data_IF_176951175272
#
_entry.id   IF_176951175272
#
_cell.length_a   1.000
_cell.length_b   1.000
_cell.length_c   1.000
_cell.angle_alpha   90.00
_cell.angle_beta   90.00
_cell.angle_gamma   90.00
#
_symmetry.space_group_name_H-M   'P 1'
#
loop_
_entity.id
_entity.type
_entity.pdbx_description
1 polymer ?
#
# COMPACT_ATOMS: atom_id res chain seq x y z
N UNK A 1 6.30 -0.96 -31.02
CA UNK A 1 4.78 -1.40 -30.67
C UNK A 1 4.58 -2.15 -29.10
N UNK A 2 3.94 -0.55 -28.47
CA UNK A 2 4.08 -0.94 -26.75
C UNK A 2 3.08 -2.75 -26.45
N UNK A 3 2.05 -2.55 -27.49
CA UNK A 3 1.36 -4.18 -27.39
C UNK A 3 1.75 -5.29 -27.82
N UNK A 4 2.55 -5.68 -28.26
CA UNK A 4 3.59 -6.19 -28.91
C UNK A 4 4.48 -6.75 -28.15
N UNK A 5 4.69 -5.84 -26.94
CA UNK A 5 5.86 -5.94 -26.14
C UNK A 5 5.28 -6.58 -24.87
N UNK A 6 3.64 -6.17 -24.40
CA UNK A 6 2.98 -6.65 -23.57
C UNK A 6 3.05 -7.87 -23.33
N UNK A 7 2.55 -8.40 -24.74
CA UNK A 7 1.90 -9.86 -25.40
C UNK A 7 3.47 -10.72 -25.07
N UNK A 8 4.61 -10.46 -25.02
CA UNK A 8 5.67 -10.93 -24.82
C UNK A 8 5.86 -11.12 -23.33
N UNK A 9 6.08 -10.41 -22.90
CA UNK A 9 6.05 -10.30 -21.43
C UNK A 9 4.63 -11.09 -20.85
N UNK A 10 3.69 -11.28 -21.18
CA UNK A 10 2.55 -12.25 -20.82
C UNK A 10 3.32 -13.60 -21.19
N UNK A 11 3.59 -14.26 -21.91
CA UNK A 11 4.26 -15.37 -22.68
C UNK A 11 5.37 -15.60 -21.80
N UNK A 12 6.01 -14.93 -21.73
CA UNK A 12 7.44 -15.15 -20.70
C UNK A 12 6.80 -15.28 -19.22
N UNK A 13 6.05 -14.40 -19.08
CA UNK A 13 5.06 -15.22 -17.16
C UNK A 13 4.45 -16.25 -17.63
N UNK A 14 3.88 -16.42 -18.72
CA UNK A 14 2.94 -17.90 -18.18
C UNK A 14 3.65 -19.29 -18.71
N UNK A 15 4.88 -18.72 -19.39
CA UNK A 15 5.37 -19.99 -20.23
C UNK A 15 4.65 -21.22 -20.94
N UNK A 16 3.71 -20.45 -21.69
CA UNK A 16 2.80 -21.22 -22.63
C UNK A 16 3.61 -21.96 -23.99
N UNK A 17 4.52 -20.79 -24.47
CA UNK A 17 5.10 -21.03 -25.95
C UNK A 17 6.93 -20.89 -25.25
N UNK A 18 7.50 -21.05 -24.12
CA UNK A 18 8.26 -20.82 -24.00
C UNK A 18 8.93 -21.02 -22.30
N UNK A 19 9.93 -20.97 -22.58
CA UNK A 19 10.55 -21.25 -20.48
C UNK A 19 9.66 -20.63 -20.19
N UNK A 20 9.38 -20.34 -18.90
CA UNK A 20 8.84 -19.75 -17.90
C UNK A 20 10.32 -18.79 -17.63
N UNK A 21 10.29 -17.45 -17.80
CA UNK A 21 11.02 -16.28 -17.44
C UNK A 21 10.44 -14.92 -16.60
N UNK A 22 10.30 -15.13 -15.64
CA UNK A 22 9.74 -13.87 -14.78
C UNK A 22 10.80 -12.43 -15.17
N UNK A 23 12.03 -12.71 -14.86
CA UNK A 23 12.95 -11.61 -15.27
C UNK A 23 13.05 -10.84 -16.46
N UNK A 24 12.39 -11.88 -17.53
CA UNK A 24 12.37 -11.79 -19.32
C UNK A 24 10.95 -10.84 -19.29
N UNK A 25 10.21 -11.43 -18.56
CA UNK A 25 8.67 -11.04 -18.52
C UNK A 25 8.21 -9.04 -18.05
N UNK A 26 9.12 -8.78 -16.56
CA UNK A 26 9.32 -7.58 -16.16
C UNK A 26 10.15 -6.85 -17.16
N UNK A 27 11.34 -6.95 -17.91
CA UNK A 27 11.95 -6.48 -18.47
C UNK A 27 11.18 -6.15 -19.91
N UNK A 28 10.40 -7.11 -20.84
CA UNK A 28 8.98 -6.61 -21.31
C UNK A 28 8.07 -5.50 -20.90
N UNK A 29 7.19 -6.16 -19.97
CA UNK A 29 6.42 -5.04 -19.27
C UNK A 29 6.94 -3.58 -18.90
N UNK A 30 7.88 -3.27 -18.64
CA UNK A 30 8.71 -2.33 -18.18
C UNK A 30 8.77 -1.38 -19.41
N UNK A 31 9.39 -1.72 -20.74
CA UNK A 31 9.51 -1.47 -21.83
C UNK A 31 8.22 -1.37 -22.72
N UNK A 32 7.05 -1.46 -22.14
CA UNK A 32 6.01 -1.52 -22.36
C UNK A 32 5.25 0.10 -21.75
N UNK A 33 5.19 -0.40 -20.62
CA UNK A 33 5.10 0.52 -19.76
C UNK A 33 5.16 2.29 -19.63
N UNK A 34 6.69 2.18 -19.91
CA UNK A 34 7.26 3.25 -20.36
C UNK A 34 6.91 3.87 -21.93
N UNK A 35 5.93 3.09 -22.83
CA UNK A 35 5.65 3.35 -23.93
C UNK A 35 3.92 3.80 -23.87
N UNK A 36 3.87 3.89 -22.56
CA UNK A 36 2.17 4.51 -22.27
C UNK A 36 1.62 2.93 -22.44
N UNK A 37 1.96 1.78 -22.14
CA UNK A 37 1.22 0.94 -22.52
C UNK A 37 0.49 0.34 -21.01
N UNK A 38 -0.60 0.77 -20.90
CA UNK A 38 -1.72 1.01 -19.55
C UNK A 38 -1.57 -0.70 -19.13
N UNK A 39 -2.35 -1.87 -19.98
CA UNK A 39 -1.89 -3.10 -19.75
C UNK A 39 -0.70 -3.90 -19.44
N UNK A 40 0.51 -3.20 -19.61
CA UNK A 40 1.94 -3.59 -18.76
C UNK A 40 2.03 -3.54 -17.86
N UNK A 41 1.72 -1.65 -17.60
CA UNK A 41 1.74 -1.45 -16.29
C UNK A 41 1.06 -1.71 -15.12
N UNK A 42 -0.23 -2.07 -15.33
CA UNK A 42 -1.14 -3.09 -14.70
C UNK A 42 -0.42 -3.99 -14.25
N UNK A 43 -0.06 -5.34 -15.51
CA UNK A 43 0.70 -6.57 -15.35
C UNK A 43 1.78 -6.53 -14.19
N UNK A 44 2.76 -5.11 -14.10
CA UNK A 44 3.60 -4.90 -13.37
C UNK A 44 3.23 -4.08 -12.28
N UNK A 45 2.50 -3.95 -11.87
CA UNK A 45 1.40 -4.00 -10.29
C UNK A 45 1.40 -5.04 -9.88
N UNK A 46 0.32 -5.80 -10.54
CA UNK A 46 0.28 -7.64 -10.19
C UNK A 46 1.11 -8.70 -9.61
N UNK A 47 2.26 -7.64 -10.79
CA UNK A 47 3.36 -9.03 -10.47
C UNK A 47 4.06 -8.39 -8.92
N UNK A 48 4.30 -7.65 -8.81
CA UNK A 48 4.78 -6.71 -7.51
C UNK A 48 3.70 -7.28 -5.93
N UNK A 49 2.10 -6.70 -6.52
CA UNK A 49 1.25 -6.94 -5.33
C UNK A 49 1.17 -8.85 -4.78
N UNK A 50 1.22 -9.24 -6.53
CA UNK A 50 1.12 -11.27 -5.51
C UNK A 50 2.62 -11.38 -5.04
N UNK A 51 3.19 -10.71 -5.52
CA UNK A 51 5.27 -11.42 -4.91
C UNK A 51 5.37 -13.08 -5.40
N UNK A 52 4.67 -13.15 -6.42
CA UNK A 52 4.90 -14.98 -7.35
C UNK A 52 6.03 -14.31 -7.74
N UNK A 53 7.46 -15.25 -7.60
CA UNK A 53 8.26 -15.14 -8.22
C UNK A 53 9.70 -14.30 -8.14
N UNK A 54 8.61 -13.24 -7.53
CA UNK A 54 9.57 -11.71 -6.77
C UNK A 54 9.21 -11.36 -5.68
N UNK A 55 10.31 -10.33 -5.09
CA UNK A 55 9.65 -10.09 -3.83
C UNK A 55 8.57 -9.02 -3.80
N UNK A 56 7.55 -9.48 -2.62
CA UNK A 56 6.49 -8.48 -2.78
C UNK A 56 6.11 -7.38 -2.20
N UNK A 57 6.09 -6.48 -3.10
CA UNK A 57 6.36 -4.74 -2.75
C UNK A 57 5.42 -3.99 -3.63
N UNK A 58 4.53 -4.05 -2.26
CA UNK A 58 3.35 -3.71 -2.21
C UNK A 58 3.50 -1.61 -2.91
N UNK A 59 4.24 -0.92 -2.46
CA UNK A 59 4.78 0.35 -2.57
C UNK A 59 4.88 0.56 -4.23
N UNK A 60 5.57 -0.40 -4.44
CA UNK A 60 5.55 -0.83 -6.46
C UNK A 60 4.41 -1.25 -6.82
N UNK A 61 4.00 -1.39 -6.39
CA UNK A 61 2.31 -2.27 -7.13
C UNK A 61 1.37 -1.07 -7.03
N UNK A 62 1.50 0.01 -5.93
CA UNK A 62 0.33 0.94 -6.14
C UNK A 62 0.98 2.22 -7.04
N UNK A 63 2.83 2.39 -7.28
CA UNK A 63 3.11 3.03 -8.52
C UNK A 63 3.05 2.66 -9.51
N UNK A 64 2.90 1.50 -10.15
CA UNK A 64 2.43 0.71 -11.25
C UNK A 64 0.90 0.99 -11.45
N UNK A 65 0.10 0.43 -10.37
CA UNK A 65 -1.63 1.17 -10.39
C UNK A 65 -1.76 2.72 -10.56
N UNK A 66 -1.24 3.22 -10.53
CA UNK A 66 -1.64 5.06 -10.40
C UNK A 66 -0.88 4.79 -11.80
N UNK A 67 0.20 4.63 -12.20
CA UNK A 67 0.36 5.17 -13.70
C UNK A 67 -0.24 5.20 -14.80
N UNK A 68 -1.40 2.93 -14.62
CA UNK A 68 -2.18 2.64 -15.24
C UNK A 68 -4.13 3.25 -14.83
N UNK A 69 -3.99 3.79 -13.87
CA UNK A 69 -5.04 3.91 -13.16
C UNK A 69 -5.47 5.67 -14.25
N UNK A 70 -4.41 6.28 -13.97
CA UNK A 70 -4.22 7.53 -14.59
C UNK A 70 -4.92 8.08 -16.46
N UNK A 71 -4.77 6.34 -16.88
CA UNK A 71 -4.52 6.45 -18.33
C UNK A 71 -6.10 5.37 -17.95
N UNK A 72 -6.97 5.78 -17.23
CA UNK A 72 -8.07 5.06 -17.29
C UNK A 72 -8.65 3.43 -17.24
N UNK A 73 -7.60 3.09 -16.84
CA UNK A 73 -7.41 1.12 -16.44
C UNK A 73 -8.63 0.95 -15.15
N UNK A 74 -9.74 0.49 -15.52
CA UNK A 74 -10.51 0.08 -14.27
C UNK A 74 -9.97 -0.63 -13.25
N UNK A 75 -9.69 -1.85 -13.85
CA UNK A 75 -9.23 -2.46 -12.76
C UNK A 75 -7.90 -2.30 -11.72
N UNK A 76 -7.52 -1.35 -13.10
CA UNK A 76 -6.14 -0.46 -11.69
C UNK A 76 -6.71 0.36 -11.09
N UNK A 77 -7.69 1.13 -11.21
CA UNK A 77 -8.51 2.18 -10.02
C UNK A 77 -8.96 1.34 -9.17
N UNK A 78 -9.72 0.31 -9.71
CA UNK A 78 -10.23 -0.93 -8.47
C UNK A 78 -9.82 -1.42 -7.56
N UNK A 79 -8.33 -1.68 -7.70
CA UNK A 79 -7.06 -2.45 -7.22
C UNK A 79 -6.53 -1.10 -6.28
N UNK A 80 -6.24 0.22 -6.86
CA UNK A 80 -5.84 1.61 -5.64
C UNK A 80 -6.96 1.45 -4.72
N UNK A 81 -8.53 1.81 -4.86
CA UNK A 81 -9.39 1.82 -4.21
C UNK A 81 -9.25 0.76 -2.88
N UNK A 82 -9.24 -0.58 -3.41
CA UNK A 82 -9.16 -1.73 -2.51
C UNK A 82 -8.11 -1.56 -1.37
N UNK A 83 -6.58 -0.91 -1.89
CA UNK A 83 -5.63 -0.86 -0.79
C UNK A 83 -5.91 0.78 -0.23
N UNK A 84 -6.71 1.62 -0.17
CA UNK A 84 -7.33 3.00 0.59
C UNK A 84 -8.18 2.27 1.55
N UNK A 85 -9.56 1.28 1.25
CA UNK A 85 -10.46 0.80 2.06
C UNK A 85 -9.35 -0.46 3.20
N UNK A 86 -8.76 -1.44 3.02
CA UNK A 86 -7.56 -1.47 3.69
C UNK A 86 -7.03 -0.71 4.91
N UNK A 87 -6.56 0.48 4.20
CA UNK A 87 -5.47 1.53 5.23
C UNK A 87 -6.81 2.31 5.95
N UNK A 88 -8.22 2.67 5.69
CA UNK A 88 -9.10 3.03 6.38
C UNK A 88 -10.00 2.34 7.09
N UNK A 89 -9.74 1.10 6.92
CA UNK A 89 -10.31 0.30 7.91
C UNK A 89 -9.81 0.19 8.94
N UNK A 90 -8.28 0.13 8.78
CA UNK A 90 -7.35 0.13 10.13
C UNK A 90 -7.29 1.32 11.12
N UNK A 91 -7.26 2.43 10.03
CA UNK A 91 -7.02 3.62 10.79
C UNK A 91 -8.62 3.57 11.30
N UNK A 92 -9.69 3.35 11.10
CA UNK A 92 -10.89 3.07 11.58
C UNK A 92 -11.09 2.74 12.96
N UNK A 93 -10.28 0.88 13.13
CA UNK A 93 -10.21 0.48 14.32
C UNK A 93 -9.37 0.70 15.85
N UNK A 94 -8.19 1.42 14.92
CA UNK A 94 -7.50 2.19 15.92
C UNK A 94 -8.07 3.41 16.28
N UNK A 95 -8.82 3.77 15.37
CA UNK A 95 -9.66 5.36 16.27
C UNK A 95 -10.76 4.96 17.31
N UNK A 96 -11.34 3.77 17.02
CA UNK A 96 -12.47 2.89 17.86
C UNK A 96 -11.43 2.37 18.97
N UNK A 97 -10.26 1.61 18.72
CA UNK A 97 -9.45 0.95 20.14
C UNK A 97 -8.90 2.28 20.81
N UNK A 98 -8.55 3.24 20.43
CA UNK A 98 -8.05 4.41 21.11
C UNK A 98 -9.13 5.14 21.67
N UNK A 99 -10.11 4.99 21.42
CA UNK A 99 -11.49 5.69 22.18
C UNK A 99 -12.04 4.91 22.95
N UNK A 100 -12.00 3.71 23.25
CA UNK A 100 -11.90 3.03 24.05
C UNK A 100 -11.29 2.59 24.82
N UNK A 101 -10.12 2.65 24.81
CA UNK A 101 -8.49 2.54 25.27
C UNK A 101 -8.72 4.02 26.73
N UNK A 102 -8.85 5.21 26.02
CA UNK A 102 -9.18 6.81 26.48
C UNK A 102 -10.49 6.88 27.26
N UNK A 103 -11.66 6.07 26.81
CA UNK A 103 -12.87 6.23 27.91
C UNK A 103 -12.68 5.45 28.91
N UNK A 104 -11.70 4.26 29.10
CA UNK A 104 -11.45 3.33 30.01
C UNK A 104 -10.29 3.30 30.91
N UNK A 105 -9.37 4.66 30.57
CA UNK A 105 -8.63 5.31 31.20
C UNK A 105 -9.20 6.73 31.65
N UNK A 106 -9.04 7.20 32.64
CA UNK A 106 -9.94 8.69 32.90
C UNK A 106 -8.85 9.51 32.72
N UNK A 107 -8.55 10.02 31.17
CA UNK A 107 -7.58 10.95 31.11
C UNK A 107 -7.87 12.00 30.20
N UNK A 108 -9.01 13.17 30.26
CA UNK A 108 -9.78 14.19 29.15
C UNK A 108 -8.92 14.63 28.22
N UNK A 109 -6.91 14.86 28.68
CA UNK A 109 -6.08 15.38 27.74
C UNK A 109 -6.12 14.52 26.88
N UNK A 110 -5.93 13.28 26.68
CA UNK A 110 -6.06 12.54 25.03
C UNK A 110 -7.00 12.99 24.34
N UNK A 111 -8.08 13.15 24.67
CA UNK A 111 -9.27 13.35 23.84
C UNK A 111 -9.00 14.44 23.08
N UNK A 112 -7.89 15.66 23.29
CA UNK A 112 -7.48 16.71 22.35
C UNK A 112 -6.46 16.16 21.49
N UNK A 113 -5.86 15.54 21.99
CA UNK A 113 -5.13 14.80 20.75
C UNK A 113 -5.99 13.98 19.05
N UNK A 114 -6.39 13.55 20.23
CA UNK A 114 -7.39 12.32 18.93
C UNK A 114 -7.98 12.96 17.94
N UNK A 115 -8.56 14.39 18.68
CA UNK A 115 -9.12 14.92 17.08
C UNK A 115 -8.28 15.74 16.45
N UNK A 116 -6.99 15.75 16.69
CA UNK A 116 -5.94 16.16 15.92
C UNK A 116 -5.59 15.29 14.98
N UNK A 117 -5.58 13.99 14.95
CA UNK A 117 -5.61 12.79 14.15
C UNK A 117 -6.27 12.94 13.46
N UNK A 118 -7.55 13.42 13.15
CA UNK A 118 -8.72 13.37 11.87
C UNK A 118 -8.17 14.44 11.25
N UNK A 119 -7.09 15.31 11.44
CA UNK A 119 -6.75 16.77 10.52
C UNK A 119 -5.58 16.95 9.65
N UNK A 120 -4.80 15.66 9.66
CA UNK A 120 -3.49 15.42 8.87
C UNK A 120 -2.74 14.90 8.97
N UNK A 121 -1.72 14.25 8.15
CA UNK A 121 -1.24 13.25 7.59
C UNK A 121 -0.15 12.38 8.62
N UNK A 122 -0.92 11.03 8.52
CA UNK A 122 -0.18 10.50 9.65
C UNK A 122 1.38 10.00 9.85
N UNK A 123 1.77 10.43 8.57
CA UNK A 123 3.42 10.53 8.74
C UNK A 123 3.84 11.83 10.01
N UNK A 124 3.16 12.62 10.32
CA UNK A 124 3.57 13.42 11.16
C UNK A 124 3.19 12.66 13.21
N UNK A 125 2.22 12.12 12.95
CA UNK A 125 1.77 11.51 14.38
C UNK A 125 2.72 10.83 14.50
N UNK A 126 3.67 10.13 14.07
CA UNK A 126 4.03 8.22 14.49
C UNK A 126 5.77 8.87 15.60
N UNK A 127 6.35 10.24 15.54
CA UNK A 127 7.34 10.15 16.92
C UNK A 127 5.86 10.79 18.05
N UNK A 128 4.98 11.34 17.91
CA UNK A 128 4.24 11.96 18.97
C UNK A 128 3.75 10.42 20.06
N UNK A 129 3.19 9.44 18.83
CA UNK A 129 2.60 8.61 19.93
C UNK A 129 3.70 7.52 19.97
N UNK A 130 4.78 7.59 19.46
CA UNK A 130 6.05 6.75 20.08
C UNK A 130 6.42 7.49 21.53
N UNK A 131 6.80 8.79 21.71
CA UNK A 131 6.93 9.39 22.59
C UNK A 131 6.03 9.24 23.94
N UNK A 132 4.38 9.17 23.70
CA UNK A 132 3.22 9.02 24.39
C UNK A 132 3.44 7.99 25.03
N UNK A 133 3.35 6.83 24.34
CA UNK A 133 3.23 5.76 24.28
C UNK A 133 4.50 5.63 25.11
N UNK A 134 5.61 5.76 25.44
CA UNK A 134 7.51 5.82 25.94
C UNK A 134 6.63 6.24 27.21
N UNK A 135 6.41 7.74 27.79
CA UNK A 135 5.54 8.40 28.32
C UNK A 135 4.61 7.66 29.68
N UNK A 136 3.83 6.77 29.08
CA UNK A 136 2.94 5.52 29.74
C UNK A 136 3.88 4.95 30.24
N UNK A 137 4.34 4.02 29.86
CA UNK A 137 5.12 3.26 30.54
C UNK A 137 5.91 3.43 31.63
N UNK A 138 6.93 4.20 31.54
CA UNK A 138 7.82 5.09 32.62
C UNK A 138 6.55 5.43 33.68
N UNK A 139 5.64 5.79 33.58
CA UNK A 139 4.65 6.06 34.61
C UNK A 139 4.12 5.54 35.24
N UNK A 140 4.51 3.75 35.22
CA UNK A 140 4.00 2.74 35.14
C UNK A 140 4.64 2.16 36.16
N UNK A 141 5.98 2.51 36.09
CA UNK A 141 7.35 1.88 36.70
C UNK A 141 7.64 2.36 37.99
N UNK A 142 7.19 3.74 38.18
CA UNK A 142 7.30 4.30 39.37
C UNK A 142 6.22 4.28 40.71
N UNK A 143 5.65 3.40 40.41
CA UNK A 143 4.88 2.84 41.68
C UNK A 143 5.40 1.73 42.64
N UNK A 144 6.59 1.31 43.40
CA UNK A 144 6.57 1.20 44.01
C UNK A 144 7.66 1.76 45.09
#
# INVERSE_FOLDING_TARGET
>A
MPMALNNLGVIYYKGEFVKRDVSKAILYFENAGKKNNTDAQFNLGLLYEKGEYVERDIPRAKHYFELAANQKHSMAQERLNKYRETNENHNEIMDSLAEDLISSSLNPDLLSNSRLIHSHDVKELRPLADKTIGEFYEGLGNNH
#
